data_IF_711468327166
#
_entry.id   IF_711468327166
#
_cell.length_a   1.000
_cell.length_b   1.000
_cell.length_c   1.000
_cell.angle_alpha   90.00
_cell.angle_beta   90.00
_cell.angle_gamma   90.00
#
_symmetry.space_group_name_H-M   'P 1'
#
loop_
_entity.id
_entity.type
_entity.pdbx_description
1 polymer ?
#
# COMPACT_ATOMS: atom_id res chain seq x y z
N UNK A 1 -4.50 -16.15 -7.22
CA UNK A 1 -4.33 -14.96 -6.93
C UNK A 1 -4.38 -14.52 -5.77
N UNK A 2 -2.78 -13.30 -5.77
CA UNK A 2 -2.61 -13.13 -4.14
C UNK A 2 -3.26 -11.51 -4.53
N UNK A 3 -4.04 -10.65 -3.40
CA UNK A 3 -3.96 -9.49 -3.17
C UNK A 3 -2.68 -8.47 -3.47
N UNK A 4 -2.44 -7.85 -4.15
CA UNK A 4 -1.02 -7.23 -4.05
C UNK A 4 -1.95 -5.73 -3.92
N UNK A 5 -1.34 -4.88 -3.18
CA UNK A 5 -1.50 -3.50 -2.58
C UNK A 5 -0.44 -2.63 -2.82
N UNK A 6 -0.61 -1.85 -4.38
CA UNK A 6 -0.04 -0.93 -4.77
C UNK A 6 -0.01 0.12 -4.19
N UNK A 7 1.41 0.99 -3.12
CA UNK A 7 0.76 2.59 -2.36
C UNK A 7 2.01 3.00 -2.04
N UNK A 8 1.88 4.56 -2.03
CA UNK A 8 3.35 5.27 -2.11
C UNK A 8 3.70 5.00 -0.09
N UNK A 9 4.45 6.13 0.19
CA UNK A 9 5.13 6.60 1.42
C UNK A 9 3.52 6.35 2.50
N UNK A 10 3.20 5.53 3.27
CA UNK A 10 1.94 5.85 4.41
C UNK A 10 2.05 6.69 5.16
N UNK A 11 3.72 7.33 5.72
CA UNK A 11 3.43 8.15 6.65
C UNK A 11 3.09 9.94 5.99
N UNK A 12 3.33 9.88 4.56
CA UNK A 12 3.09 11.35 3.92
C UNK A 12 1.71 11.19 2.95
N UNK A 13 0.57 10.10 2.67
CA UNK A 13 -0.29 9.62 1.96
C UNK A 13 -1.27 9.05 2.62
N UNK A 14 -2.49 9.65 3.35
CA UNK A 14 -3.58 9.17 3.91
C UNK A 14 -4.01 8.23 2.64
N UNK A 15 -4.15 8.06 1.57
CA UNK A 15 -4.38 7.46 0.79
C UNK A 15 -3.67 6.17 0.43
N UNK A 16 -2.65 6.09 0.69
CA UNK A 16 -1.33 5.06 1.05
C UNK A 16 -2.13 4.08 2.71
N UNK A 17 -2.04 5.19 3.73
CA UNK A 17 -2.40 4.46 4.80
C UNK A 17 -3.64 3.58 4.94
N UNK A 18 -5.14 4.62 4.39
CA UNK A 18 -6.22 3.79 4.66
C UNK A 18 -6.51 2.22 3.84
N UNK A 19 -6.09 2.16 2.51
CA UNK A 19 -6.39 0.55 2.86
C UNK A 19 -5.51 -0.34 3.22
N UNK A 20 -4.15 0.33 3.37
CA UNK A 20 -2.99 -0.49 4.50
C UNK A 20 -3.51 -0.90 5.77
N UNK A 21 -4.29 0.47 6.55
CA UNK A 21 -4.65 0.03 7.97
C UNK A 21 -5.95 -1.25 7.70
N UNK A 22 -6.95 -0.61 6.74
CA UNK A 22 -7.96 -1.48 6.32
C UNK A 22 -7.91 -3.12 6.41
N UNK A 23 -6.69 -3.45 5.49
CA UNK A 23 -6.46 -4.79 5.41
C UNK A 23 -5.83 -5.29 6.40
N UNK A 24 -5.09 -4.61 7.50
CA UNK A 24 -4.69 -5.18 8.45
C UNK A 24 -5.11 -5.92 9.22
N UNK A 25 -6.41 -4.37 9.63
CA UNK A 25 -7.93 -4.62 10.56
C UNK A 25 -8.36 -5.95 10.02
N UNK A 26 -8.67 -6.15 8.77
CA UNK A 26 -9.50 -7.44 8.76
C UNK A 26 -8.79 -8.68 8.54
N UNK A 27 -7.71 -8.82 8.54
CA UNK A 27 -6.98 -9.97 8.59
C UNK A 27 -6.86 -10.46 7.38
N UNK A 28 -6.83 -9.76 6.15
CA UNK A 28 -6.85 -9.80 4.66
C UNK A 28 -5.24 -10.18 4.06
N UNK A 29 -5.03 -11.53 3.78
CA UNK A 29 -3.74 -11.08 3.85
C UNK A 29 -3.15 -10.38 2.41
N UNK A 30 -2.41 -9.20 1.94
CA UNK A 30 -1.63 -9.22 0.67
C UNK A 30 -0.24 -8.82 1.07
N UNK A 31 0.15 -8.69 -0.82
CA UNK A 31 2.03 -8.27 -0.82
C UNK A 31 1.47 -6.51 -0.84
N UNK A 32 2.66 -6.21 -0.27
CA UNK A 32 2.55 -4.55 -0.22
C UNK A 32 3.74 -4.34 -1.28
N UNK A 33 3.26 -3.29 -2.40
CA UNK A 33 4.60 -2.60 -3.15
C UNK A 33 4.38 -1.10 -3.17
N UNK A 34 5.98 -0.33 -2.81
CA UNK A 34 6.01 0.36 -2.59
C UNK A 34 6.20 1.22 -4.09
N UNK A 35 5.71 1.78 -4.04
CA UNK A 35 5.90 3.08 -5.58
C UNK A 35 6.71 3.93 -4.94
N UNK A 36 8.02 4.04 -5.92
CA UNK A 36 9.27 5.48 -5.78
C UNK A 36 8.75 6.16 -6.76
N UNK A 37 8.34 7.42 -6.45
CA UNK A 37 7.66 8.30 -7.11
C UNK A 37 9.35 9.42 -8.30
N UNK A 38 10.63 8.37 -7.89
CA UNK A 38 11.20 8.79 -8.30
C UNK A 38 12.02 8.23 -9.57
N UNK A 39 11.13 7.04 -10.04
CA UNK A 39 11.63 6.08 -11.02
C UNK A 39 11.43 6.00 -12.24
N UNK A 40 10.81 7.18 -12.46
CA UNK A 40 10.77 8.16 -14.08
C UNK A 40 11.47 8.70 -14.37
N UNK A 41 12.67 8.06 -14.81
CA UNK A 41 13.57 8.46 -15.73
C UNK A 41 13.69 7.16 -17.11
#
# INVERSE_FOLDING_TARGET
>A
MSLVLYIGNKNYSSWSMRPWVMLRQAGIPFEEILLRFDSFA
#
